data_IF_410383231629
#
_entry.id   IF_410383231629
#
_cell.length_a   1.000
_cell.length_b   1.000
_cell.length_c   1.000
_cell.angle_alpha   90.00
_cell.angle_beta   90.00
_cell.angle_gamma   90.00
#
_symmetry.space_group_name_H-M   'P 1'
#
loop_
_entity.id
_entity.type
_entity.pdbx_description
1 polymer ?
#
# COMPACT_ATOMS: atom_id res chain seq x y z
N UNK A 1 -52.09 -29.88 -9.56
CA UNK A 1 -53.31 -28.46 -8.47
C UNK A 1 -52.13 -28.37 -8.02
N UNK A 2 -51.53 -27.34 -8.04
CA UNK A 2 -51.74 -26.03 -6.82
C UNK A 2 -51.10 -26.32 -5.61
N UNK A 3 -49.90 -26.10 -4.44
CA UNK A 3 -48.98 -24.99 -4.79
C UNK A 3 -48.42 -25.56 -3.22
N UNK A 4 -46.97 -25.08 -3.44
CA UNK A 4 -45.93 -24.45 -2.73
C UNK A 4 -46.13 -23.14 -2.50
N UNK A 5 -46.25 -23.08 -1.19
CA UNK A 5 -45.92 -21.59 -0.44
C UNK A 5 -44.09 -21.44 0.23
N UNK A 6 -43.51 -20.57 -0.37
CA UNK A 6 -42.38 -20.10 -0.17
C UNK A 6 -42.52 -18.98 0.90
N UNK A 7 -42.44 -19.61 1.93
CA UNK A 7 -41.43 -18.58 3.04
C UNK A 7 -39.99 -18.21 3.41
N UNK A 8 -40.24 -16.87 3.23
CA UNK A 8 -38.78 -15.79 2.53
C UNK A 8 -38.39 -15.67 3.50
N UNK A 9 -36.60 -15.88 3.99
CA UNK A 9 -35.59 -15.66 4.69
C UNK A 9 -34.78 -14.86 4.47
N UNK A 10 -34.92 -13.34 4.89
CA UNK A 10 -33.82 -12.36 4.21
C UNK A 10 -32.26 -12.72 5.12
N UNK A 11 -31.59 -13.38 3.45
CA UNK A 11 -30.15 -13.26 3.28
C UNK A 11 -29.70 -11.73 2.90
N UNK A 12 -28.98 -11.03 3.58
CA UNK A 12 -28.18 -10.06 3.30
C UNK A 12 -27.18 -10.12 2.16
N UNK A 13 -27.64 -9.40 1.37
CA UNK A 13 -26.98 -9.32 -0.17
C UNK A 13 -25.52 -8.47 0.32
N UNK A 14 -24.46 -9.29 0.62
CA UNK A 14 -23.03 -8.78 0.04
C UNK A 14 -22.04 -10.23 -0.33
N UNK A 15 -22.20 -10.61 -1.26
CA UNK A 15 -21.62 -11.77 -1.84
C UNK A 15 -21.72 -11.76 -3.54
N UNK A 16 -21.86 -10.99 -4.39
CA UNK A 16 -21.97 -10.86 -5.63
C UNK A 16 -20.86 -9.63 -6.09
N UNK A 17 -19.57 -9.64 -5.95
CA UNK A 17 -18.96 -8.56 -6.83
C UNK A 17 -17.47 -8.78 -7.27
N UNK A 18 -17.83 -10.65 -7.76
CA UNK A 18 -16.20 -10.62 -8.70
C UNK A 18 -16.32 -11.11 -9.79
N UNK A 19 -17.76 -11.37 -10.27
CA UNK A 19 -18.24 -11.68 -11.76
C UNK A 19 -18.23 -10.32 -12.83
N UNK A 20 -18.44 -9.45 -12.31
CA UNK A 20 -18.28 -8.34 -13.14
C UNK A 20 -17.52 -7.01 -13.62
N UNK A 21 -16.27 -7.29 -13.40
CA UNK A 21 -15.28 -6.95 -13.41
C UNK A 21 -14.11 -7.81 -14.78
N UNK A 22 -14.53 -8.63 -14.87
CA UNK A 22 -14.07 -9.34 -16.41
C UNK A 22 -15.05 -9.02 -17.76
N UNK A 23 -15.22 -8.13 -17.97
CA UNK A 23 -15.95 -7.47 -19.24
C UNK A 23 -15.65 -6.13 -19.85
N UNK A 24 -14.48 -5.28 -19.21
CA UNK A 24 -13.82 -4.60 -19.93
C UNK A 24 -12.15 -4.02 -20.11
N UNK A 25 -11.96 -5.46 -20.74
CA UNK A 25 -10.54 -5.07 -21.69
C UNK A 25 -10.88 -5.90 -23.17
N UNK A 26 -11.62 -5.49 -23.78
CA UNK A 26 -11.51 -5.48 -25.11
C UNK A 26 -11.32 -4.25 -25.91
N UNK A 27 -10.51 -3.55 -26.09
CA UNK A 27 -9.80 -2.30 -26.82
C UNK A 27 -8.87 -2.65 -27.84
N UNK A 28 -9.14 -2.99 -28.85
CA UNK A 28 -8.93 -2.98 -29.82
C UNK A 28 -8.48 -1.43 -29.97
N UNK A 29 -7.23 -1.57 -29.59
CA UNK A 29 -6.50 0.39 -29.74
C UNK A 29 -5.03 -0.65 -30.43
N UNK A 30 -4.96 -0.57 -31.83
CA UNK A 30 -3.67 -0.58 -32.68
C UNK A 30 -4.07 0.14 -33.67
N UNK A 31 -4.45 0.99 -33.66
CA UNK A 31 -4.75 2.33 -34.55
C UNK A 31 -4.15 3.74 -34.28
N UNK A 32 -2.53 3.75 -34.21
CA UNK A 32 -2.12 5.12 -34.58
C UNK A 32 -0.78 4.69 -35.66
N UNK A 33 -1.52 5.29 -36.83
CA UNK A 33 -0.58 5.77 -37.87
C UNK A 33 0.01 7.27 -37.58
N UNK A 34 1.11 6.88 -37.08
CA UNK A 34 2.28 8.28 -36.90
C UNK A 34 2.34 8.85 -38.34
N UNK A 35 0.97 9.90 -38.30
CA UNK A 35 1.21 11.11 -39.59
C UNK A 35 1.16 12.20 -39.02
N UNK A 36 1.96 13.01 -37.76
CA UNK A 36 1.74 14.37 -38.07
C UNK A 36 1.96 15.39 -39.33
N UNK A 37 1.55 15.46 -40.32
CA UNK A 37 1.88 16.46 -41.78
C UNK A 37 1.15 18.07 -41.07
N UNK A 38 2.48 18.33 -40.84
CA UNK A 38 2.81 19.78 -41.21
C UNK A 38 1.53 20.52 -41.40
N UNK A 39 1.51 22.05 -41.07
CA UNK A 39 1.28 23.14 -41.41
C UNK A 39 1.18 24.67 -40.24
N UNK A 40 2.09 24.92 -40.18
CA UNK A 40 1.26 26.23 -39.25
C UNK A 40 2.52 27.22 -40.21
N UNK A 41 1.46 27.71 -41.11
CA UNK A 41 1.94 29.48 -41.69
C UNK A 41 1.79 30.33 -41.36
N UNK A 42 2.26 31.01 -39.96
CA UNK A 42 1.88 32.01 -39.52
C UNK A 42 3.44 32.99 -40.49
N UNK A 43 2.38 34.25 -41.47
CA UNK A 43 3.33 35.19 -42.05
C UNK A 43 3.83 35.93 -40.52
N UNK A 44 5.19 36.02 -41.08
CA UNK A 44 6.39 36.75 -39.92
C UNK A 44 6.27 38.39 -40.53
N UNK A 45 5.75 39.27 -39.96
CA UNK A 45 5.67 41.06 -40.01
C UNK A 45 7.29 40.92 -39.38
N UNK A 46 8.55 40.91 -39.91
CA UNK A 46 9.70 41.78 -39.44
C UNK A 46 9.63 42.87 -39.21
N UNK A 47 9.22 43.48 -38.15
CA UNK A 47 9.70 45.13 -37.66
C UNK A 47 11.64 44.85 -37.45
N UNK A 48 12.26 45.45 -38.01
CA UNK A 48 13.71 45.69 -37.02
C UNK A 48 13.85 46.72 -36.31
N UNK A 49 13.44 46.56 -34.93
CA UNK A 49 13.18 47.27 -33.98
C UNK A 49 14.93 47.12 -33.58
N UNK A 50 15.93 48.03 -33.36
CA UNK A 50 16.95 48.37 -33.57
C UNK A 50 17.30 48.22 -31.82
N UNK A 51 17.73 46.93 -30.94
CA UNK A 51 17.73 46.93 -29.72
C UNK A 51 19.02 47.04 -29.21
N UNK A 52 18.87 48.89 -28.71
CA UNK A 52 20.31 49.62 -28.43
C UNK A 52 20.67 48.78 -26.94
N UNK A 53 21.69 48.12 -27.08
CA UNK A 53 22.57 47.37 -25.62
C UNK A 53 22.49 47.93 -24.67
N UNK A 54 21.50 47.52 -23.49
CA UNK A 54 21.90 48.42 -22.29
C UNK A 54 22.42 46.94 -21.54
N UNK A 55 23.13 46.53 -21.43
CA UNK A 55 23.83 45.70 -20.52
C UNK A 55 24.34 46.58 -18.75
N UNK A 56 23.48 46.24 -17.96
CA UNK A 56 23.64 46.30 -16.74
C UNK A 56 22.57 45.67 -15.61
N UNK A 57 22.90 44.67 -15.40
CA UNK A 57 22.19 44.16 -13.92
C UNK A 57 21.87 42.20 -13.86
N UNK A 58 23.04 41.51 -14.46
CA UNK A 58 22.92 40.47 -14.19
C UNK A 58 23.48 39.63 -13.39
N UNK A 59 24.20 40.41 -12.26
CA UNK A 59 25.22 39.88 -11.39
C UNK A 59 24.22 39.44 -10.10
N UNK A 60 22.91 39.67 -9.59
CA UNK A 60 22.49 39.56 -8.27
C UNK A 60 21.57 38.61 -8.49
N UNK A 61 21.25 37.92 -9.49
CA UNK A 61 19.92 36.88 -9.70
C UNK A 61 20.72 35.54 -9.73
N UNK A 62 21.71 35.46 -9.96
CA UNK A 62 22.64 33.83 -10.59
C UNK A 62 22.64 33.22 -8.77
N UNK A 63 23.05 34.34 -7.92
CA UNK A 63 23.52 33.97 -6.94
C UNK A 63 22.52 33.22 -6.17
N UNK A 64 21.20 33.99 -5.81
CA UNK A 64 19.62 33.52 -5.38
C UNK A 64 19.12 32.65 -6.13
N UNK A 65 19.81 32.06 -7.13
CA UNK A 65 18.85 30.93 -8.01
C UNK A 65 19.80 29.86 -7.70
N UNK A 66 20.77 29.76 -6.96
CA UNK A 66 21.57 28.83 -7.06
C UNK A 66 21.83 28.48 -5.50
N UNK A 67 21.32 29.30 -4.49
CA UNK A 67 20.77 29.42 -3.27
C UNK A 67 19.18 28.82 -3.03
N UNK A 68 18.72 29.14 -3.74
CA UNK A 68 17.35 28.12 -3.91
C UNK A 68 17.32 26.75 -4.11
N UNK A 69 18.35 26.81 -5.49
CA UNK A 69 18.16 25.59 -5.87
C UNK A 69 18.90 24.39 -4.88
N UNK A 70 20.11 24.78 -3.96
CA UNK A 70 20.69 23.67 -3.55
C UNK A 70 19.38 23.92 -2.10
N UNK A 71 18.70 24.74 -1.68
CA UNK A 71 17.95 24.56 -0.79
C UNK A 71 16.77 23.79 -1.45
N UNK A 72 16.11 23.75 -2.22
CA UNK A 72 15.12 22.83 -2.99
C UNK A 72 15.73 21.24 -2.96
N UNK A 73 17.42 21.36 -3.39
CA UNK A 73 17.67 20.14 -3.28
C UNK A 73 17.74 19.16 -2.34
N UNK A 74 18.51 20.18 -0.93
CA UNK A 74 18.56 19.74 0.02
C UNK A 74 17.40 19.11 0.78
N UNK A 75 16.03 19.76 0.72
CA UNK A 75 14.58 19.39 1.34
C UNK A 75 13.98 18.50 0.32
N UNK A 76 14.51 18.00 -1.15
CA UNK A 76 14.14 16.96 -1.76
C UNK A 76 14.29 15.54 -1.05
N UNK A 77 16.10 15.83 -0.89
CA UNK A 77 16.88 14.83 -0.41
C UNK A 77 16.34 14.41 1.41
N UNK A 78 16.15 14.93 2.00
CA UNK A 78 15.55 15.26 3.54
C UNK A 78 14.17 14.65 3.11
N UNK A 79 13.33 14.94 2.49
CA UNK A 79 12.13 14.23 1.48
C UNK A 79 11.87 12.99 1.59
N UNK A 80 12.96 12.67 0.53
CA UNK A 80 13.44 11.20 0.18
C UNK A 80 13.64 10.29 1.07
N UNK A 81 14.70 11.04 2.43
CA UNK A 81 15.03 10.48 3.23
C UNK A 81 14.10 9.68 4.22
N UNK A 82 13.18 10.48 4.20
CA UNK A 82 11.65 10.09 5.07
C UNK A 82 11.17 9.31 4.66
N UNK A 83 10.73 9.22 3.45
CA UNK A 83 9.79 8.57 2.38
C UNK A 83 10.40 6.97 2.47
N UNK A 84 11.87 7.16 2.54
CA UNK A 84 12.54 5.82 2.70
C UNK A 84 12.73 4.87 4.24
N UNK A 85 12.43 5.86 5.13
CA UNK A 85 12.61 5.35 6.48
C UNK A 85 10.73 5.15 6.77
N UNK A 86 9.56 5.77 6.62
CA UNK A 86 8.44 5.27 6.50
C UNK A 86 8.12 4.17 5.76
N UNK A 87 8.86 3.70 4.57
CA UNK A 87 8.62 2.44 4.15
C UNK A 87 9.14 1.80 4.34
N UNK A 88 10.46 1.29 5.29
CA UNK A 88 11.12 0.49 5.94
C UNK A 88 10.14 0.30 6.97
N UNK A 89 9.41 1.38 7.77
CA UNK A 89 8.62 0.63 9.01
C UNK A 89 7.52 -0.16 8.48
N UNK A 90 7.22 0.41 7.86
CA UNK A 90 5.85 0.03 7.05
C UNK A 90 5.77 -1.51 6.68
N UNK A 91 6.40 -1.67 5.86
CA UNK A 91 7.64 -2.97 5.82
C UNK A 91 7.52 -3.80 6.55
N UNK A 92 7.94 -3.58 7.75
CA UNK A 92 8.29 -4.17 8.68
C UNK A 92 6.85 -4.40 9.44
N UNK A 93 6.14 -3.25 9.90
CA UNK A 93 4.78 -3.52 10.10
C UNK A 93 4.09 -4.63 9.70
N UNK A 94 3.85 -4.83 8.50
CA UNK A 94 3.54 -5.21 7.69
C UNK A 94 3.74 -6.77 7.60
N UNK A 95 5.08 -7.18 7.38
CA UNK A 95 6.02 -8.04 7.84
C UNK A 95 5.70 -9.00 9.15
N UNK A 96 5.29 -7.87 10.05
CA UNK A 96 4.92 -8.22 11.55
C UNK A 96 3.62 -8.93 11.77
N UNK A 97 2.77 -8.21 11.28
CA UNK A 97 1.24 -8.64 11.54
C UNK A 97 1.36 -9.88 10.85
N UNK A 98 1.59 -9.76 9.63
CA UNK A 98 1.54 -11.64 9.23
C UNK A 98 1.85 -12.53 10.09
N UNK A 99 2.70 -12.27 10.42
CA UNK A 99 3.29 -13.13 11.49
C UNK A 99 2.03 -13.32 12.64
N UNK A 100 2.13 -12.34 13.05
CA UNK A 100 0.87 -12.11 14.06
C UNK A 100 -0.67 -13.30 13.48
N UNK A 101 -1.09 -13.10 12.48
CA UNK A 101 -1.94 -13.56 11.59
C UNK A 101 -1.90 -14.80 11.49
N UNK A 102 -0.87 -15.17 11.17
CA UNK A 102 -0.70 -16.65 11.17
C UNK A 102 -0.10 -17.61 12.61
N UNK A 103 0.05 -16.82 13.22
CA UNK A 103 0.77 -17.50 15.02
C UNK A 103 -1.40 -17.38 15.49
N UNK A 104 -1.97 -16.73 15.09
CA UNK A 104 -3.37 -16.94 15.74
C UNK A 104 -4.30 -17.63 15.39
N UNK A 105 -4.10 -17.84 13.99
CA UNK A 105 -4.39 -19.27 12.98
C UNK A 105 -3.79 -20.98 13.82
N UNK A 106 -2.66 -20.57 13.76
CA UNK A 106 -2.24 -22.01 14.47
C UNK A 106 -2.38 -22.24 15.73
N UNK A 107 -2.71 -21.38 16.60
CA UNK A 107 -2.65 -21.29 18.33
C UNK A 107 -3.79 -22.34 18.69
N UNK A 108 -5.15 -22.78 18.19
CA UNK A 108 -5.69 -23.68 18.83
C UNK A 108 -5.26 -25.20 18.24
N UNK A 109 -4.98 -25.14 16.86
CA UNK A 109 -4.71 -26.78 17.06
C UNK A 109 -3.36 -26.86 17.26
N UNK A 110 -2.26 -25.84 17.96
CA UNK A 110 -1.02 -25.93 19.13
C UNK A 110 -1.32 -26.09 19.87
N UNK A 111 -2.24 -25.38 20.27
CA UNK A 111 -2.65 -26.20 21.87
C UNK A 111 -3.37 -26.82 22.17
N UNK A 112 -3.77 -27.84 21.30
CA UNK A 112 -4.35 -29.55 20.96
C UNK A 112 -3.11 -30.55 21.28
N UNK A 113 -2.49 -30.03 20.54
CA UNK A 113 -0.85 -30.66 20.41
C UNK A 113 -0.15 -30.76 21.55
N UNK A 114 -0.41 -29.73 22.36
CA UNK A 114 0.02 -29.76 23.93
C UNK A 114 -0.37 -31.29 24.65
N UNK A 115 0.85 -31.43 25.16
CA UNK A 115 0.29 -32.83 25.67
C UNK A 115 0.15 -32.94 27.23
N UNK A 116 -0.89 -32.78 27.82
CA UNK A 116 -1.22 -32.72 29.29
C UNK A 116 -1.80 -31.67 29.63
N UNK A 117 -2.56 -30.74 28.42
CA UNK A 117 -2.95 -29.83 28.66
C UNK A 117 -4.93 -30.00 28.86
N UNK A 118 -5.21 -29.93 29.53
CA UNK A 118 -7.16 -30.27 29.59
C UNK A 118 -7.41 -29.46 28.97
N UNK A 119 -8.94 -29.29 28.41
CA UNK A 119 -9.85 -28.55 27.87
C UNK A 119 -9.82 -27.33 27.99
N UNK A 120 -10.30 -27.39 29.69
CA UNK A 120 -10.64 -26.07 30.65
C UNK A 120 -8.79 -25.12 30.34
N UNK A 121 -7.90 -25.71 30.61
CA UNK A 121 -7.14 -24.63 30.55
C UNK A 121 -6.59 -24.44 28.96
N UNK A 122 -7.10 -24.91 28.29
CA UNK A 122 -6.85 -24.67 26.55
C UNK A 122 -7.60 -23.67 26.39
N UNK A 123 -8.74 -23.41 26.78
CA UNK A 123 -9.39 -22.42 26.98
C UNK A 123 -9.28 -21.24 27.37
N UNK A 124 -8.51 -21.29 28.91
CA UNK A 124 -8.20 -20.33 29.30
C UNK A 124 -6.77 -19.80 28.75
N UNK A 125 -6.24 -20.29 28.49
CA UNK A 125 -4.80 -20.09 27.56
C UNK A 125 -5.40 -19.01 26.17
N UNK A 126 -6.37 -19.73 25.49
CA UNK A 126 -6.86 -19.21 24.16
C UNK A 126 -7.52 -17.75 24.39
N UNK A 127 -8.16 -17.51 25.82
CA UNK A 127 -8.85 -15.95 26.34
C UNK A 127 -7.51 -15.10 26.26
N UNK A 128 -6.39 -15.98 26.87
CA UNK A 128 -5.59 -14.86 27.79
C UNK A 128 -4.62 -14.37 25.93
N UNK A 129 -3.76 -15.15 25.43
CA UNK A 129 -2.92 -14.91 24.95
C UNK A 129 -3.18 -14.47 23.84
N UNK A 130 -4.40 -14.53 22.95
CA UNK A 130 -4.48 -13.37 21.53
C UNK A 130 -4.47 -12.06 21.68
N UNK A 131 -4.83 -11.63 23.52
CA UNK A 131 -4.84 -10.30 23.75
C UNK A 131 -3.79 -9.63 24.10
N UNK A 132 -2.41 -10.46 24.03
CA UNK A 132 -1.29 -9.96 24.03
C UNK A 132 -0.30 -10.88 22.87
N UNK A 133 -0.07 -10.04 21.95
CA UNK A 133 0.37 -10.35 20.59
C UNK A 133 1.35 -10.69 20.74
N UNK A 134 2.50 -10.20 21.93
CA UNK A 134 4.22 -10.56 22.14
C UNK A 134 4.15 -11.72 22.37
N UNK A 135 3.42 -12.23 23.41
CA UNK A 135 2.55 -13.34 24.22
C UNK A 135 2.92 -14.64 23.32
N UNK A 136 2.11 -14.21 22.06
CA UNK A 136 1.32 -15.42 21.49
C UNK A 136 2.55 -15.29 20.52
N UNK A 137 3.65 -15.12 20.18
CA UNK A 137 5.24 -15.39 19.64
C UNK A 137 5.78 -15.72 20.30
N UNK A 138 6.19 -15.60 21.44
CA UNK A 138 6.89 -16.24 22.99
C UNK A 138 6.11 -17.68 22.60
N UNK A 139 5.07 -17.83 22.84
CA UNK A 139 4.36 -19.13 22.75
C UNK A 139 4.93 -20.12 21.78
N UNK A 140 4.84 -19.81 20.58
CA UNK A 140 5.26 -20.32 19.21
C UNK A 140 7.35 -20.48 19.19
N UNK A 141 7.62 -19.55 20.00
CA UNK A 141 9.19 -19.17 20.49
C UNK A 141 9.37 -20.76 21.37
N UNK A 142 8.67 -21.43 22.30
CA UNK A 142 9.07 -22.39 22.98
C UNK A 142 9.10 -23.91 22.66
N UNK A 143 9.80 -24.49 23.05
CA UNK A 143 9.77 -26.12 22.89
C UNK A 143 8.05 -26.45 23.20
N UNK A 144 7.72 -27.52 22.74
CA UNK A 144 6.15 -27.87 22.82
C UNK A 144 6.08 -28.36 24.86
N UNK A 145 7.07 -29.38 24.66
CA UNK A 145 7.09 -29.58 26.42
C UNK A 145 7.05 -28.41 27.44
N UNK A 146 7.74 -27.10 27.27
CA UNK A 146 7.72 -25.60 28.27
C UNK A 146 6.16 -25.26 28.17
N UNK A 147 5.47 -25.49 27.07
CA UNK A 147 4.57 -24.40 26.68
C UNK A 147 2.78 -25.45 27.93
N UNK A 148 3.36 -25.99 28.59
CA UNK A 148 2.53 -27.03 29.33
C UNK A 148 2.48 -26.03 30.86
N UNK A 149 3.30 -25.26 30.73
CA UNK A 149 3.54 -24.77 32.37
C UNK A 149 2.59 -23.12 31.97
N UNK A 150 2.74 -22.64 31.14
CA UNK A 150 1.85 -21.29 30.44
C UNK A 150 0.70 -21.27 30.97
#
# INVERSE_FOLDING_TARGET
MIGQSFTTCSVGKDTQIVADIVEEINVEDIGTTNNLEKGNNYHRYEDDVSLDEMDASATQSQSSNEQISTSITDDAMLLGENIRTVGLELNRSIAFEKVLQESAQKLYPALYEVKGLIEDERYRVLRKIPDHPIQMLIFFSLPSFVRLEW
#
